data_IF_943681812383
#
_entry.id   IF_943681812383
#
_cell.length_a   1.000
_cell.length_b   1.000
_cell.length_c   1.000
_cell.angle_alpha   90.00
_cell.angle_beta   90.00
_cell.angle_gamma   90.00
#
_symmetry.space_group_name_H-M   'P 1'
#
loop_
_entity.id
_entity.type
_entity.pdbx_description
1 polymer ?
#
# COMPACT_ATOMS: atom_id res chain seq x y z
N UNK A 1 1.14 31.05 -17.42
CA UNK A 1 1.90 31.14 -16.06
C UNK A 1 1.78 29.79 -15.37
N UNK A 2 3.07 28.73 -15.73
CA UNK A 2 3.15 27.84 -15.08
C UNK A 2 2.45 27.59 -13.51
N UNK A 3 2.16 27.04 -13.06
CA UNK A 3 1.68 26.96 -11.30
C UNK A 3 2.70 26.10 -10.99
N UNK A 4 3.32 26.99 -10.19
CA UNK A 4 5.15 26.63 -9.29
C UNK A 4 4.85 25.43 -7.97
N UNK A 5 3.74 26.10 -7.86
CA UNK A 5 3.15 25.14 -6.84
C UNK A 5 2.26 23.89 -7.06
N UNK A 6 1.70 23.75 -8.35
CA UNK A 6 1.42 22.31 -8.59
C UNK A 6 2.23 21.54 -8.79
N UNK A 7 3.44 22.15 -9.36
CA UNK A 7 4.81 21.10 -9.63
C UNK A 7 5.15 20.53 -8.06
N UNK A 8 5.44 21.55 -7.30
CA UNK A 8 6.12 21.19 -5.87
C UNK A 8 5.46 20.11 -5.48
N UNK A 9 3.65 20.28 -5.28
CA UNK A 9 2.46 19.27 -4.98
C UNK A 9 2.83 17.83 -6.08
N UNK A 10 3.23 17.54 -7.07
CA UNK A 10 3.72 16.42 -7.39
C UNK A 10 4.89 15.62 -7.19
N UNK A 11 5.68 16.52 -7.44
CA UNK A 11 7.04 16.28 -6.73
C UNK A 11 7.07 15.19 -5.21
N UNK A 12 6.25 16.57 -4.46
CA UNK A 12 5.98 15.85 -2.87
C UNK A 12 5.66 14.68 -2.96
N UNK A 13 4.61 13.51 -3.75
CA UNK A 13 3.61 12.56 -3.98
C UNK A 13 4.57 11.50 -4.69
N UNK A 14 5.43 12.50 -5.71
CA UNK A 14 6.21 11.22 -6.40
C UNK A 14 7.31 10.78 -5.38
N UNK A 15 8.12 11.84 -4.45
CA UNK A 15 8.84 11.04 -3.48
C UNK A 15 8.30 10.56 -2.64
N UNK A 16 6.98 10.49 -1.76
CA UNK A 16 7.01 10.34 -0.58
C UNK A 16 6.67 8.32 -1.47
N UNK A 17 6.27 7.66 -3.15
CA UNK A 17 5.98 6.63 -3.35
C UNK A 17 6.89 6.27 -3.52
N UNK A 18 8.06 7.08 -4.04
CA UNK A 18 9.12 6.56 -4.68
C UNK A 18 10.09 5.73 -3.04
N UNK A 19 9.67 7.04 -1.91
CA UNK A 19 10.41 6.64 -0.58
C UNK A 19 10.09 5.43 0.07
N UNK A 20 8.68 4.70 0.19
CA UNK A 20 7.93 3.52 0.41
C UNK A 20 8.31 2.39 -0.66
N UNK A 21 8.72 2.46 -1.69
CA UNK A 21 8.85 1.76 -2.57
C UNK A 21 10.26 1.28 -2.84
N UNK A 22 10.94 1.93 -2.55
CA UNK A 22 12.95 2.20 -1.96
C UNK A 22 12.97 0.71 -0.72
N UNK A 23 12.10 1.37 0.68
CA UNK A 23 12.56 0.85 1.37
C UNK A 23 11.79 -0.64 1.21
N UNK A 24 10.77 -0.80 1.31
CA UNK A 24 10.24 -1.95 0.84
C UNK A 24 11.22 -2.81 -0.31
N UNK A 25 11.35 -2.46 -1.33
CA UNK A 25 12.55 -2.71 -2.71
C UNK A 25 14.11 -3.27 -1.68
N UNK A 26 14.58 -2.48 -0.58
CA UNK A 26 15.78 -2.27 -0.69
C UNK A 26 15.63 -3.37 0.65
N UNK A 27 14.49 -3.66 1.38
CA UNK A 27 14.76 -4.96 2.24
C UNK A 27 14.32 -6.38 1.58
N UNK A 28 13.84 -6.43 0.42
CA UNK A 28 13.46 -7.67 -0.72
C UNK A 28 14.65 -7.50 -1.28
N UNK A 29 15.35 -6.70 -1.70
CA UNK A 29 16.64 -6.74 -2.13
C UNK A 29 17.93 -6.95 -1.47
N UNK A 30 17.50 -7.13 -0.57
CA UNK A 30 18.47 -7.40 0.67
C UNK A 30 18.42 -8.65 1.09
N UNK A 31 16.97 -9.33 0.81
CA UNK A 31 16.82 -10.75 1.67
C UNK A 31 17.43 -11.46 0.13
N UNK A 32 16.62 -11.29 -0.99
CA UNK A 32 16.99 -12.16 -1.78
C UNK A 32 18.54 -11.52 -2.64
N UNK A 33 19.44 -11.00 -2.36
CA UNK A 33 20.76 -10.46 -2.24
C UNK A 33 21.48 -11.11 -1.34
N UNK A 34 20.96 -11.34 -0.45
CA UNK A 34 21.97 -11.97 0.56
C UNK A 34 21.96 -13.67 0.42
N UNK A 35 20.44 -14.03 0.19
CA UNK A 35 20.24 -15.46 0.29
C UNK A 35 21.54 -15.87 -1.43
N UNK A 36 20.89 -14.93 -2.61
CA UNK A 36 21.80 -15.46 -3.87
C UNK A 36 23.44 -15.51 -3.84
N UNK A 37 24.28 -14.62 -2.71
CA UNK A 37 25.53 -14.15 -2.70
C UNK A 37 26.41 -15.80 -1.40
N UNK A 38 24.68 -16.17 -0.63
CA UNK A 38 24.88 -17.43 0.74
C UNK A 38 25.01 -18.80 -0.25
N UNK A 39 24.43 -18.63 -1.59
CA UNK A 39 24.18 -20.00 -2.40
C UNK A 39 24.97 -20.65 -3.66
N UNK A 40 24.89 -19.31 -4.09
CA UNK A 40 25.94 -19.07 -5.47
C UNK A 40 27.43 -18.82 -5.57
N UNK A 41 28.00 -18.40 -4.09
CA UNK A 41 29.06 -17.80 -3.19
C UNK A 41 29.40 -16.66 -4.32
N UNK A 42 29.91 -15.21 -3.82
CA UNK A 42 30.74 -14.29 -4.34
C UNK A 42 31.11 -14.32 -5.40
N UNK A 43 31.72 -13.57 -6.49
CA UNK A 43 31.70 -13.69 -7.93
C UNK A 43 33.09 -13.25 -8.02
N UNK A 44 34.32 -13.79 -8.69
CA UNK A 44 35.39 -13.64 -8.12
C UNK A 44 36.28 -12.20 -8.01
N UNK A 45 36.56 -11.75 -7.59
CA UNK A 45 37.14 -10.16 -7.00
C UNK A 45 35.66 -9.47 -6.70
N UNK A 46 34.50 -9.56 -5.97
CA UNK A 46 33.87 -8.66 -5.89
C UNK A 46 33.47 -8.94 -4.44
N UNK A 47 33.45 -7.82 -3.34
CA UNK A 47 33.23 -8.21 -1.89
C UNK A 47 31.91 -8.55 -1.45
N UNK A 48 31.32 -9.12 -1.22
CA UNK A 48 29.76 -9.58 -0.38
C UNK A 48 28.79 -8.37 -0.77
N UNK A 49 29.55 -7.11 -0.08
CA UNK A 49 28.37 -6.08 0.23
C UNK A 49 28.65 -5.02 -1.01
N UNK A 50 29.33 -5.47 -2.35
CA UNK A 50 29.11 -4.67 -3.54
C UNK A 50 28.30 -5.66 -4.20
N UNK A 51 28.00 -6.89 -4.33
CA UNK A 51 27.06 -7.65 -4.74
C UNK A 51 25.54 -7.24 -4.18
N UNK A 52 25.39 -7.43 -3.04
CA UNK A 52 24.43 -7.53 -2.06
C UNK A 52 23.63 -6.17 -2.49
N UNK A 53 24.66 -4.90 -2.33
CA UNK A 53 24.40 -3.05 -2.65
C UNK A 53 24.09 -2.94 -4.14
N UNK A 54 23.87 -4.18 -5.23
CA UNK A 54 23.53 -3.69 -6.28
C UNK A 54 22.06 -4.31 -6.84
N UNK A 55 22.25 -5.51 -5.56
CA UNK A 55 21.00 -6.13 -5.68
C UNK A 55 19.73 -5.04 -5.07
N UNK A 56 20.25 -5.02 -3.53
CA UNK A 56 19.56 -3.54 -3.00
C UNK A 56 18.97 -2.39 -3.89
N UNK A 57 20.08 -1.91 -4.58
CA UNK A 57 19.96 -0.68 -5.57
C UNK A 57 19.07 -0.84 -6.89
N UNK A 58 19.28 -2.00 -7.45
CA UNK A 58 18.49 -2.61 -8.59
C UNK A 58 17.40 -2.33 -7.94
N UNK A 59 16.73 -3.36 -7.16
CA UNK A 59 15.29 -3.45 -6.46
C UNK A 59 14.43 -2.51 -6.08
N UNK A 60 15.37 -1.26 -5.41
CA UNK A 60 14.88 -0.33 -4.38
C UNK A 60 14.68 0.27 -5.18
N UNK A 61 15.45 0.46 -6.53
CA UNK A 61 15.30 1.57 -7.72
C UNK A 61 14.25 1.30 -8.76
N UNK A 62 13.60 0.15 -8.91
CA UNK A 62 12.84 -0.14 -10.36
C UNK A 62 11.35 -0.09 -8.89
N UNK A 63 11.14 -0.55 -8.12
CA UNK A 63 9.78 -0.62 -7.56
C UNK A 63 9.52 0.91 -6.81
N UNK A 64 10.37 1.45 -6.19
CA UNK A 64 10.32 3.04 -6.25
C UNK A 64 10.57 3.87 -7.36
N UNK A 65 10.44 3.51 -8.93
CA UNK A 65 10.24 4.53 -9.96
C UNK A 65 9.12 4.10 -10.14
N UNK A 66 8.83 2.56 -10.14
CA UNK A 66 7.34 2.42 -10.69
C UNK A 66 6.06 2.94 -9.38
N UNK A 67 6.44 2.89 -8.66
CA UNK A 67 5.51 3.46 -7.11
C UNK A 67 5.47 5.10 -7.19
N UNK A 68 6.66 5.73 -7.47
CA UNK A 68 6.78 7.05 -8.35
C UNK A 68 5.72 7.69 -9.08
N UNK A 69 5.49 7.36 -10.00
CA UNK A 69 4.81 6.88 -11.21
C UNK A 69 3.43 6.82 -10.97
N UNK A 70 2.99 5.34 -10.34
CA UNK A 70 1.84 5.08 -10.02
C UNK A 70 1.12 6.21 -8.74
N UNK A 71 1.89 6.57 -8.41
CA UNK A 71 1.87 7.79 -6.76
C UNK A 71 1.18 8.98 -8.00
N UNK A 72 2.22 9.37 -9.05
CA UNK A 72 1.31 10.52 -9.91
C UNK A 72 0.56 10.36 -10.68
N UNK A 73 0.02 9.03 -11.03
CA UNK A 73 -1.07 8.82 -11.88
C UNK A 73 -1.93 8.42 -11.21
N UNK A 74 -2.14 8.14 -9.98
CA UNK A 74 -3.18 7.78 -8.80
C UNK A 74 -3.65 8.68 -7.93
N UNK A 75 -2.79 9.98 -8.46
CA UNK A 75 -3.60 11.81 -7.75
C UNK A 75 -4.56 12.75 -8.83
N UNK A 76 -4.51 12.14 -10.24
CA UNK A 76 -5.57 12.73 -10.75
C UNK A 76 -6.83 12.19 -10.54
N UNK A 77 -6.95 10.79 -10.39
CA UNK A 77 -8.09 9.95 -9.64
C UNK A 77 -8.60 10.44 -8.48
N UNK A 78 -7.57 10.49 -7.81
CA UNK A 78 -7.99 11.35 -6.10
C UNK A 78 -8.12 12.56 -5.36
N UNK A 79 -7.93 13.08 -6.95
CA UNK A 79 -8.17 14.78 -6.70
C UNK A 79 -9.66 15.29 -7.38
N UNK A 80 -10.33 13.72 -7.84
CA UNK A 80 -11.99 13.91 -8.92
C UNK A 80 -12.71 13.19 -7.57
N UNK A 81 -11.65 12.09 -6.87
CA UNK A 81 -12.75 11.22 -5.83
C UNK A 81 -12.90 12.37 -4.36
N UNK A 82 -11.82 12.98 -4.16
CA UNK A 82 -11.97 13.72 -2.99
C UNK A 82 -13.20 14.72 -2.83
N UNK A 83 -13.86 15.70 -3.98
CA UNK A 83 -14.97 15.80 -4.94
C UNK A 83 -16.18 14.83 -5.04
N UNK A 84 -15.93 13.77 -4.82
CA UNK A 84 -17.03 12.50 -5.51
C UNK A 84 -17.44 11.95 -4.06
N UNK A 85 -16.68 11.00 -3.37
CA UNK A 85 -17.19 10.24 -1.76
C UNK A 85 -16.51 10.42 -0.75
N UNK A 86 -17.06 11.17 0.33
CA UNK A 86 -16.34 10.92 2.07
C UNK A 86 -16.32 8.99 1.71
N UNK A 87 -16.47 7.86 1.53
CA UNK A 87 -17.24 6.50 1.55
C UNK A 87 -15.92 5.36 2.18
N UNK A 88 -15.19 6.02 2.38
CA UNK A 88 -14.30 5.30 3.22
C UNK A 88 -13.99 4.82 4.29
N UNK A 89 -15.26 5.99 5.14
CA UNK A 89 -15.97 5.64 6.43
C UNK A 89 -17.23 4.68 6.74
N UNK A 90 -16.90 3.98 5.88
CA UNK A 90 -18.17 3.07 6.57
C UNK A 90 -17.95 2.37 7.89
N UNK A 91 -18.65 2.79 9.23
CA UNK A 91 -18.60 2.00 9.99
C UNK A 91 -18.86 0.69 9.63
N UNK A 92 -18.23 -0.84 10.18
CA UNK A 92 -19.08 -1.90 10.59
C UNK A 92 -20.09 -1.59 11.74
N UNK A 93 -21.26 -1.38 11.10
CA UNK A 93 -22.25 -1.80 11.53
C UNK A 93 -22.79 -3.21 11.24
N UNK A 94 -22.41 -3.76 12.87
CA UNK A 94 -22.72 -4.90 12.96
C UNK A 94 -24.20 -4.54 12.82
N UNK A 95 -24.94 -6.00 11.83
CA UNK A 95 -26.28 -6.12 11.46
C UNK A 95 -26.98 -6.34 13.00
N UNK A 96 -27.53 -5.90 13.42
CA UNK A 96 -28.52 -6.21 14.80
C UNK A 96 -29.12 -7.77 14.25
N UNK A 97 -28.89 -9.00 15.24
CA UNK A 97 -29.32 -10.09 14.89
C UNK A 97 -30.95 -10.18 14.40
N UNK A 98 -31.49 -10.06 13.07
CA UNK A 98 -32.54 -10.33 12.73
C UNK A 98 -33.34 -11.74 13.01
N UNK A 99 -34.25 -12.03 14.47
CA UNK A 99 -34.79 -13.07 14.70
C UNK A 99 -35.49 -12.68 15.74
N UNK A 100 -35.00 -11.73 16.99
CA UNK A 100 -35.85 -11.82 18.83
C UNK A 100 -36.98 -11.28 18.20
N UNK A 101 -37.77 -10.39 17.74
CA UNK A 101 -38.14 -9.61 17.87
C UNK A 101 -39.94 -10.36 17.46
N UNK A 102 -39.76 -11.31 16.50
CA UNK A 102 -40.77 -12.46 16.03
C UNK A 102 -41.05 -13.19 17.34
N UNK A 103 -40.55 -14.00 18.09
CA UNK A 103 -40.02 -14.93 18.69
C UNK A 103 -40.88 -14.37 20.37
N UNK A 104 -40.49 -13.18 20.75
CA UNK A 104 -41.57 -12.47 21.29
C UNK A 104 -42.78 -12.43 21.28
N UNK A 105 -43.21 -11.95 20.14
CA UNK A 105 -44.18 -11.96 20.00
C UNK A 105 -45.64 -13.00 20.00
N UNK A 106 -45.04 -14.39 19.70
CA UNK A 106 -45.58 -15.76 19.12
C UNK A 106 -45.68 -16.05 21.09
N UNK A 107 -44.46 -15.58 21.89
CA UNK A 107 -44.67 -16.27 22.63
C UNK A 107 -45.35 -15.42 23.99
N UNK A 108 -45.92 -13.49 23.15
CA UNK A 108 -46.79 -13.01 24.07
C UNK A 108 -48.63 -13.50 23.50
N UNK A 109 -48.58 -13.95 22.51
CA UNK A 109 -49.68 -14.64 21.91
C UNK A 109 -50.14 -15.17 22.51
N UNK A 110 -49.32 -16.43 22.78
CA UNK A 110 -49.25 -17.94 23.95
C UNK A 110 -49.81 -17.67 25.77
N UNK A 111 -49.37 -16.57 25.80
CA UNK A 111 -50.29 -16.02 27.25
C UNK A 111 -51.25 -15.83 27.41
N UNK A 112 -52.21 -15.42 26.63
CA UNK A 112 -53.98 -15.18 26.47
C UNK A 112 -54.78 -15.93 26.24
N UNK A 113 -54.29 -17.36 26.28
CA UNK A 113 -54.83 -18.21 26.39
C UNK A 113 -55.01 -19.24 27.62
#
# INVERSE_FOLDING_TARGET
MVDRAALNQWFEKAKMGFLMGATVGMTTGFIYGSYFVLTVGPPPGKSYVQSVGKHMLQQGSMLGFFLSIGSLLRNEEMSLANTAHPASRLPITILPPIQSQKLESIRQQHKDL
#
